data_IF_726454348170
#
_entry.id   IF_726454348170
#
_cell.length_a   1.000
_cell.length_b   1.000
_cell.length_c   1.000
_cell.angle_alpha   90.00
_cell.angle_beta   90.00
_cell.angle_gamma   90.00
#
_symmetry.space_group_name_H-M   'P 1'
#
loop_
_entity.id
_entity.type
_entity.pdbx_description
1 polymer ?
#
# COMPACT_ATOMS: atom_id res chain seq x y z
N UNK A 1 15.55 -23.68 5.20
CA UNK A 1 15.25 -21.90 4.81
C UNK A 1 13.65 -22.11 4.29
N UNK A 2 13.46 -21.21 5.06
CA UNK A 2 11.73 -20.31 5.09
C UNK A 2 11.52 -21.17 3.16
N UNK A 3 10.33 -21.57 2.81
CA UNK A 3 10.00 -22.13 1.43
C UNK A 3 9.96 -20.76 0.53
N UNK A 4 9.92 -19.60 0.92
CA UNK A 4 9.94 -18.38 0.44
C UNK A 4 8.48 -17.76 0.51
N UNK A 5 7.51 -18.94 1.00
CA UNK A 5 6.47 -18.16 1.26
C UNK A 5 6.08 -16.66 2.47
N UNK A 6 5.30 -15.86 1.31
CA UNK A 6 5.23 -14.27 2.49
C UNK A 6 4.20 -15.18 3.66
N UNK A 7 4.83 -14.49 4.68
CA UNK A 7 4.05 -14.66 5.98
C UNK A 7 2.36 -14.12 6.12
N UNK A 8 1.65 -14.62 6.48
CA UNK A 8 0.34 -14.04 6.58
C UNK A 8 0.34 -13.99 7.90
N UNK A 9 0.08 -12.57 8.73
CA UNK A 9 -0.02 -12.26 9.95
C UNK A 9 -1.44 -11.12 10.60
N UNK A 10 -1.75 -11.92 11.22
CA UNK A 10 -3.15 -11.38 12.15
C UNK A 10 -2.65 -10.13 13.22
N UNK A 11 -3.03 -9.25 12.36
CA UNK A 11 -3.13 -7.90 13.13
C UNK A 11 -3.94 -6.95 14.32
N UNK A 12 -4.60 -8.19 14.22
CA UNK A 12 -5.89 -7.52 15.16
C UNK A 12 -5.87 -7.23 16.62
N UNK A 13 -4.77 -7.27 17.54
CA UNK A 13 -4.19 -6.99 18.75
C UNK A 13 -4.01 -5.40 18.71
N UNK A 14 -3.70 -4.91 17.49
CA UNK A 14 -2.86 -3.67 16.96
C UNK A 14 -3.83 -3.31 15.66
N UNK A 15 -4.98 -3.73 15.35
CA UNK A 15 -5.62 -3.24 14.26
C UNK A 15 -6.75 -2.17 14.87
N UNK A 16 -7.14 -1.55 13.18
CA UNK A 16 -8.26 -0.23 13.40
C UNK A 16 -8.78 -0.26 14.49
N UNK A 17 -9.80 -1.30 14.68
CA UNK A 17 -10.71 -2.15 15.32
C UNK A 17 -10.63 -2.51 16.96
N UNK A 18 -9.25 -2.14 17.29
CA UNK A 18 -8.83 -2.52 18.79
C UNK A 18 -9.33 -1.67 19.29
N UNK A 19 -10.48 -1.10 20.32
CA UNK A 19 -10.42 0.05 20.92
C UNK A 19 -9.40 0.58 22.62
N UNK A 20 -9.04 -0.58 22.61
CA UNK A 20 -7.99 -0.74 23.61
C UNK A 20 -6.79 -1.68 23.58
N UNK A 21 -5.57 -0.98 22.82
CA UNK A 21 -4.89 -1.66 22.07
C UNK A 21 -3.78 -2.08 24.01
N UNK A 22 -3.75 -3.51 23.99
CA UNK A 22 -2.68 -3.92 25.03
C UNK A 22 -1.14 -3.39 24.95
N UNK A 23 -0.92 -2.94 26.12
CA UNK A 23 0.54 -2.68 26.21
C UNK A 23 1.70 -3.10 25.84
N UNK A 24 2.72 -2.83 25.40
CA UNK A 24 3.93 -3.09 24.35
C UNK A 24 4.44 -4.68 25.05
N UNK A 25 4.73 -4.37 26.26
CA UNK A 25 5.14 -5.64 27.09
C UNK A 25 3.78 -6.20 27.22
N UNK A 26 2.88 -6.55 26.77
CA UNK A 26 2.30 -7.90 26.64
C UNK A 26 2.51 -8.57 25.53
N UNK A 27 2.43 -9.94 26.15
CA UNK A 27 2.69 -11.21 24.97
C UNK A 27 2.12 -11.10 23.59
N UNK A 28 0.88 -10.60 23.30
CA UNK A 28 0.35 -10.49 22.41
C UNK A 28 1.00 -9.92 21.50
N UNK A 29 1.23 -8.47 21.77
CA UNK A 29 1.78 -7.47 21.33
C UNK A 29 3.44 -7.77 20.92
N UNK A 30 4.11 -8.40 21.81
CA UNK A 30 5.68 -9.40 21.04
C UNK A 30 6.02 -9.68 20.58
N UNK A 31 4.56 -11.38 20.38
CA UNK A 31 4.11 -12.00 19.78
C UNK A 31 4.31 -11.68 18.05
N UNK A 32 3.64 -10.76 18.29
CA UNK A 32 3.08 -9.70 16.54
C UNK A 32 4.00 -8.96 16.24
N UNK A 33 5.10 -8.58 16.72
CA UNK A 33 6.25 -8.03 16.69
C UNK A 33 7.25 -8.54 16.51
N UNK A 34 7.71 -10.10 17.13
CA UNK A 34 8.08 -11.21 16.45
C UNK A 34 7.89 -11.71 15.00
N UNK A 35 6.93 -11.73 14.63
CA UNK A 35 6.20 -12.14 13.51
C UNK A 35 6.67 -10.83 12.52
N UNK A 36 6.48 -9.90 12.55
CA UNK A 36 6.77 -8.30 11.65
C UNK A 36 7.93 -8.56 11.54
N UNK A 37 8.73 -8.97 12.89
CA UNK A 37 10.44 -8.55 12.67
C UNK A 37 10.79 -9.67 12.04
N UNK A 38 10.64 -11.07 12.00
CA UNK A 38 11.24 -12.20 11.13
C UNK A 38 10.42 -11.96 9.70
N UNK A 39 9.63 -11.62 9.03
CA UNK A 39 8.67 -11.59 7.95
C UNK A 39 10.00 -9.98 7.32
N UNK A 40 10.08 -9.10 7.53
CA UNK A 40 10.60 -8.01 7.44
C UNK A 40 12.26 -8.38 7.23
N UNK A 41 12.89 -9.28 7.98
CA UNK A 41 14.27 -9.72 8.07
C UNK A 41 14.71 -10.78 7.28
N UNK A 42 13.48 -11.65 6.88
CA UNK A 42 13.72 -12.54 6.15
C UNK A 42 13.51 -12.53 4.52
N UNK A 43 12.03 -12.13 3.92
CA UNK A 43 11.40 -12.04 3.13
C UNK A 43 11.53 -10.68 2.76
N UNK A 44 11.22 -9.60 3.68
CA UNK A 44 11.02 -8.61 3.11
C UNK A 44 9.49 -8.06 3.33
N UNK A 45 8.09 -9.19 3.00
CA UNK A 45 7.41 -8.55 2.77
C UNK A 45 6.28 -9.56 3.94
N UNK A 46 5.05 -9.24 4.18
CA UNK A 46 4.41 -9.30 4.92
C UNK A 46 3.00 -9.27 4.61
N UNK A 47 1.99 -10.33 4.16
CA UNK A 47 0.42 -9.60 4.57
C UNK A 47 -0.30 -9.30 5.69
N UNK A 48 -1.14 -8.51 6.30
CA UNK A 48 -1.74 -8.24 7.51
C UNK A 48 -3.03 -9.14 6.98
N UNK A 49 -3.48 -9.38 8.21
CA UNK A 49 -5.46 -9.81 8.37
C UNK A 49 -5.82 -9.21 9.38
N UNK A 50 -7.00 -8.82 9.34
CA UNK A 50 -7.81 -7.95 10.91
C UNK A 50 -7.21 -6.92 11.08
N UNK A 51 -6.44 -5.99 10.21
CA UNK A 51 -5.89 -4.95 10.26
C UNK A 51 -7.22 -3.73 10.18
N UNK A 52 -8.09 -4.12 10.37
CA UNK A 52 -9.68 -3.46 10.78
C UNK A 52 -10.18 -2.14 9.70
N UNK A 53 -9.35 -1.70 8.93
CA UNK A 53 -9.51 -1.40 7.28
C UNK A 53 -10.82 -2.29 6.82
N UNK A 54 -12.35 -1.69 6.62
CA UNK A 54 -13.55 -2.52 6.04
C UNK A 54 -13.16 -2.62 4.57
N UNK A 55 -14.53 -3.73 4.18
CA UNK A 55 -14.14 -3.94 2.88
C UNK A 55 -15.24 -2.78 2.33
N UNK A 56 -15.68 -2.43 2.71
CA UNK A 56 -16.64 -0.93 1.85
C UNK A 56 -15.40 0.07 1.98
N UNK A 57 -14.98 0.57 2.78
CA UNK A 57 -13.89 1.82 2.67
C UNK A 57 -12.80 0.82 1.53
N UNK A 58 -12.39 -0.24 1.26
CA UNK A 58 -11.51 -0.65 0.53
C UNK A 58 -11.97 -0.55 -0.94
N UNK A 59 -13.58 -0.96 -1.26
CA UNK A 59 -14.07 -1.16 -2.16
C UNK A 59 -14.73 0.54 -2.74
N UNK A 60 -14.83 1.30 -1.63
CA UNK A 60 -14.86 2.68 -1.82
C UNK A 60 -13.97 3.19 -2.69
N UNK A 61 -12.58 3.51 -2.01
CA UNK A 61 -11.35 3.55 -2.56
C UNK A 61 -11.08 3.34 -3.97
N UNK A 62 -11.34 1.67 -4.27
CA UNK A 62 -11.47 1.03 -5.38
C UNK A 62 -12.10 1.63 -6.65
N UNK A 63 -13.62 1.99 -6.35
CA UNK A 63 -14.47 3.03 -7.09
C UNK A 63 -14.22 4.46 -7.72
N UNK A 64 -13.29 5.25 -6.46
CA UNK A 64 -12.66 6.15 -6.84
C UNK A 64 -11.59 6.34 -7.61
N UNK A 65 -10.69 5.21 -7.57
CA UNK A 65 -9.70 4.98 -8.18
C UNK A 65 -10.35 4.60 -10.03
N UNK A 66 -10.76 3.81 -10.22
CA UNK A 66 -11.39 3.24 -11.25
C UNK A 66 -12.53 4.39 -11.87
N UNK A 67 -13.07 5.10 -11.35
CA UNK A 67 -13.26 6.37 -11.67
C UNK A 67 -12.88 7.44 -12.43
N UNK A 68 -11.54 7.55 -11.28
CA UNK A 68 -10.63 8.57 -12.28
C UNK A 68 -9.91 7.84 -13.43
N UNK A 69 -9.38 6.58 -13.41
CA UNK A 69 -8.71 6.07 -14.45
C UNK A 69 -8.92 5.71 -15.67
N UNK A 70 -10.43 5.69 -15.81
CA UNK A 70 -11.32 5.41 -16.79
C UNK A 70 -12.23 6.71 -17.68
N UNK A 71 -11.34 7.85 -16.26
CA UNK A 71 -11.93 9.20 -17.60
C UNK A 71 -11.09 9.17 -18.96
N UNK A 72 -11.27 9.86 -19.70
CA UNK A 72 -10.38 10.37 -21.04
C UNK A 72 -9.24 10.97 -20.76
N UNK A 73 -8.24 10.75 -21.24
CA UNK A 73 -6.82 11.21 -20.90
C UNK A 73 -6.74 12.54 -20.84
N UNK A 74 -7.41 13.54 -21.89
CA UNK A 74 -7.20 14.89 -21.70
C UNK A 74 -7.72 15.72 -20.36
N UNK A 75 -8.89 14.85 -19.92
CA UNK A 75 -9.62 14.97 -18.52
C UNK A 75 -8.51 14.92 -17.61
N UNK A 76 -8.20 13.90 -17.50
CA UNK A 76 -6.75 13.13 -16.38
C UNK A 76 -5.48 14.38 -16.32
N UNK A 77 -5.24 14.81 -17.63
CA UNK A 77 -3.98 15.71 -17.81
C UNK A 77 -4.21 16.89 -16.91
N UNK A 78 -5.16 17.14 -16.76
CA UNK A 78 -5.44 18.15 -16.01
C UNK A 78 -4.86 18.47 -14.36
N UNK A 79 -4.37 17.13 -13.90
CA UNK A 79 -4.35 16.64 -12.87
C UNK A 79 -3.01 15.98 -12.30
N UNK A 80 -2.22 16.46 -13.99
CA UNK A 80 -0.47 15.63 -14.05
C UNK A 80 -0.21 16.39 -12.94
N UNK A 81 0.67 15.43 -11.99
CA UNK A 81 1.47 15.34 -10.96
C UNK A 81 2.78 16.62 -11.76
N UNK A 82 2.66 18.08 -10.38
CA UNK A 82 3.72 18.52 -11.59
C UNK A 82 5.19 18.02 -11.60
N UNK A 83 6.56 18.65 -11.58
CA UNK A 83 7.82 18.48 -11.85
C UNK A 83 8.93 19.55 -11.31
N UNK A 84 8.01 20.38 -10.37
CA UNK A 84 8.75 20.92 -9.33
C UNK A 84 8.87 20.43 -7.82
N UNK A 85 9.05 19.19 -7.80
CA UNK A 85 9.21 18.31 -6.69
C UNK A 85 7.88 18.31 -5.92
N UNK A 86 6.79 18.54 -6.27
CA UNK A 86 5.50 17.99 -5.58
C UNK A 86 4.89 16.08 -6.20
N UNK A 87 4.61 15.85 -5.48
CA UNK A 87 4.19 14.15 -5.49
C UNK A 87 3.34 14.15 -5.62
N UNK A 88 2.21 14.81 -5.95
CA UNK A 88 0.83 14.71 -5.82
C UNK A 88 0.50 15.37 -7.30
N UNK A 89 -0.78 14.37 -7.58
CA UNK A 89 -1.05 13.96 -8.53
C UNK A 89 -1.25 12.91 -9.72
N UNK A 90 -1.82 12.95 -10.81
CA UNK A 90 -1.70 12.21 -12.05
C UNK A 90 -0.29 11.75 -12.76
N UNK A 91 -0.06 10.62 -12.44
CA UNK A 91 1.46 10.22 -13.54
C UNK A 91 0.84 8.94 -14.54
N UNK A 92 1.09 9.99 -15.69
CA UNK A 92 0.61 8.64 -16.98
C UNK A 92 1.87 8.02 -17.53
N UNK A 93 1.58 7.21 -18.55
CA UNK A 93 2.26 6.12 -19.00
C UNK A 93 3.52 6.26 -19.09
N UNK A 94 4.76 5.50 -18.51
CA UNK A 94 6.15 5.36 -19.26
C UNK A 94 6.87 7.34 -18.79
N UNK A 95 6.03 7.66 -17.84
CA UNK A 95 6.69 9.22 -16.76
C UNK A 95 7.76 8.50 -15.73
N UNK A 96 6.93 7.22 -14.98
CA UNK A 96 8.46 6.59 -14.28
C UNK A 96 8.57 5.75 -15.11
N UNK A 97 10.49 6.18 -14.78
CA UNK A 97 11.09 5.07 -14.99
C UNK A 97 12.45 4.81 -14.08
N UNK A 98 12.15 3.42 -13.92
CA UNK A 98 13.71 3.52 -12.39
C UNK A 98 14.43 2.30 -13.15
N UNK A 99 14.57 2.18 -13.60
CA UNK A 99 15.63 1.42 -14.88
C UNK A 99 16.18 2.14 -15.89
N UNK A 100 17.21 3.03 -16.09
CA UNK A 100 17.39 3.51 -17.25
C UNK A 100 17.69 2.17 -18.23
N UNK A 101 18.08 1.28 -18.02
CA UNK A 101 18.31 0.18 -19.73
C UNK A 101 16.86 -0.54 -19.79
N UNK A 102 15.73 0.25 -19.33
CA UNK A 102 13.86 -0.37 -19.70
C UNK A 102 13.24 0.58 -19.98
N UNK A 103 12.04 0.45 -20.89
CA UNK A 103 11.00 1.86 -21.17
C UNK A 103 10.84 1.89 -19.77
N UNK A 104 9.97 3.18 -20.07
CA UNK A 104 9.23 3.82 -18.61
C UNK A 104 7.97 2.64 -18.63
N UNK A 105 7.64 2.92 -17.15
CA UNK A 105 6.62 2.04 -16.53
C UNK A 105 5.58 1.86 -17.83
N UNK A 106 4.87 0.87 -17.47
CA UNK A 106 3.11 0.61 -18.30
C UNK A 106 2.07 0.69 -17.33
N UNK A 107 2.34 1.57 -16.72
CA UNK A 107 1.45 1.89 -15.31
C UNK A 107 1.14 3.45 -15.19
N UNK A 108 -0.31 3.64 -15.07
CA UNK A 108 -0.62 5.06 -14.65
C UNK A 108 -0.89 5.30 -13.01
N UNK A 109 -0.66 6.23 -12.27
CA UNK A 109 -0.60 6.14 -11.11
C UNK A 109 -1.71 7.58 -10.82
N UNK A 110 -2.03 7.66 -9.31
CA UNK A 110 -2.44 9.18 -9.22
C UNK A 110 -1.72 9.07 -7.40
N UNK A 111 -0.92 9.99 -6.94
CA UNK A 111 -0.62 10.29 -5.60
C UNK A 111 -1.25 10.94 -5.15
N UNK A 112 -1.62 10.64 -3.47
CA UNK A 112 -2.67 11.94 -2.85
C UNK A 112 -1.69 12.38 -1.57
N UNK A 113 -2.49 12.90 -0.63
CA UNK A 113 -1.97 13.39 0.14
C UNK A 113 -2.41 13.05 1.48
#
# INVERSE_FOLDING_TARGET
>A
MADGTIPVVDFSVMGLNCQNPPSHDEESVRNLADKIHTAFSTIGFVYLTNHGISEAEIEEVRKAGDGFFNLPTDVKTQFTRPTDGGNFGWVSLERESLNPSRPGDLKEAFNVL
#
